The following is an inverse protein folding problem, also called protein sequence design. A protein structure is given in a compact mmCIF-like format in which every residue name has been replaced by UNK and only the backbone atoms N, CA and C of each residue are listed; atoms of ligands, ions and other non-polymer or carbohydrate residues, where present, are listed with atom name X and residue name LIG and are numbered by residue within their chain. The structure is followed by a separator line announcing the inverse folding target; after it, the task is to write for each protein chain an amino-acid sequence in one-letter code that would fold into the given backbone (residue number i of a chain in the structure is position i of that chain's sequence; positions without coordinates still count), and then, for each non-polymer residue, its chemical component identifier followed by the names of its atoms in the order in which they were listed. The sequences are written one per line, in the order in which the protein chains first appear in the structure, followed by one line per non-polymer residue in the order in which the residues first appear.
data_IF_165021786155
#
_entry.id   IF_165021786155
#
_cell.length_a   1.000
_cell.length_b   1.000
_cell.length_c   1.000
_cell.angle_alpha   90.00
_cell.angle_beta   90.00
_cell.angle_gamma   90.00
#
_symmetry.space_group_name_H-M   'P 1'
#
loop_
_entity.id
_entity.type
_entity.pdbx_description
1 polymer ?
#
# COMPACT_ATOMS: atom_id res chain seq x y z
N UNK A 1 19.21 9.56 25.56
CA UNK A 1 18.02 8.86 25.54
C UNK A 1 16.62 9.34 24.75
N UNK A 2 16.41 10.93 24.46
CA UNK A 2 15.15 11.25 24.13
C UNK A 2 15.02 11.30 22.31
N UNK A 3 16.59 10.95 21.76
CA UNK A 3 16.22 10.80 20.73
C UNK A 3 15.78 9.46 19.96
N UNK A 4 16.07 8.49 20.79
CA UNK A 4 16.16 7.25 20.42
C UNK A 4 14.70 6.68 20.44
N UNK A 5 14.39 7.52 21.77
CA UNK A 5 12.57 7.23 22.10
C UNK A 5 11.93 8.14 20.96
N UNK A 6 12.45 9.08 21.18
CA UNK A 6 11.60 10.01 19.44
C UNK A 6 11.68 9.00 18.12
N UNK A 7 12.65 8.49 18.05
CA UNK A 7 12.95 7.41 17.14
C UNK A 7 11.68 6.63 17.14
N UNK A 8 11.87 5.93 18.54
CA UNK A 8 11.15 4.67 18.63
C UNK A 8 9.43 5.05 18.40
N UNK A 9 8.98 6.21 19.28
CA UNK A 9 7.58 6.94 19.07
C UNK A 9 7.55 7.01 17.27
N UNK A 10 7.88 7.34 16.67
CA UNK A 10 7.52 7.35 15.23
C UNK A 10 7.62 6.33 14.43
N UNK A 11 8.29 5.10 14.67
CA UNK A 11 8.35 3.82 14.09
C UNK A 11 6.62 3.21 14.87
N UNK A 12 6.59 3.37 15.99
CA UNK A 12 5.21 2.65 16.91
C UNK A 12 4.20 3.67 15.90
N UNK A 13 4.03 4.81 15.93
CA UNK A 13 3.31 5.55 15.12
C UNK A 13 2.70 4.57 13.86
N UNK A 14 3.73 5.10 12.61
CA UNK A 14 3.93 4.48 11.79
C UNK A 14 3.29 3.70 11.84
N UNK A 15 3.52 2.35 12.43
CA UNK A 15 3.07 1.02 12.81
C UNK A 15 1.77 0.91 13.29
N UNK A 16 1.48 1.66 13.70
CA UNK A 16 0.32 1.99 14.58
C UNK A 16 -0.86 2.43 13.20
N UNK A 17 -0.45 3.40 12.53
CA UNK A 17 -1.43 3.53 11.27
C UNK A 17 -1.42 2.74 10.40
N UNK A 18 -0.20 1.74 10.04
CA UNK A 18 -0.54 0.68 9.09
C UNK A 18 -0.87 -0.33 9.56
N UNK A 19 -1.10 -1.27 10.78
CA UNK A 19 -1.46 -2.18 11.13
C UNK A 19 -2.92 -2.37 11.38
N UNK A 20 -3.29 -2.68 10.43
CA UNK A 20 -4.89 -2.61 10.50
C UNK A 20 -5.37 -3.84 11.47
N UNK A 21 -4.63 -4.23 12.67
CA UNK A 21 -5.32 -5.07 13.61
C UNK A 21 -6.51 -4.12 14.57
N UNK A 22 -7.92 -4.99 14.41
CA UNK A 22 -8.77 -5.21 15.29
C UNK A 22 -9.12 -3.85 16.48
N UNK A 23 -9.87 -3.01 16.23
CA UNK A 23 -11.25 -2.63 17.05
C UNK A 23 -12.00 -1.65 16.61
N UNK A 24 -13.14 -2.16 16.35
CA UNK A 24 -14.16 -1.76 15.47
C UNK A 24 -15.01 -0.64 16.27
N UNK A 25 -14.81 -0.22 17.90
CA UNK A 25 -15.71 0.70 18.51
C UNK A 25 -15.39 1.82 18.96
N UNK A 26 -14.01 2.14 18.60
CA UNK A 26 -13.15 3.70 19.61
C UNK A 26 -12.26 4.34 18.12
N UNK A 27 -12.71 4.02 16.78
CA UNK A 27 -12.01 5.00 15.76
C UNK A 27 -12.86 5.83 15.43
N UNK A 28 -14.21 5.57 15.54
CA UNK A 28 -15.10 6.73 15.00
C UNK A 28 -14.78 8.69 15.51
N UNK A 29 -14.08 8.41 16.90
CA UNK A 29 -14.22 10.06 17.01
C UNK A 29 -12.53 10.92 16.92
N UNK A 30 -11.44 9.73 16.19
CA UNK A 30 -10.27 10.77 15.78
C UNK A 30 -9.99 10.39 14.41
N UNK A 31 -10.46 11.27 13.52
CA UNK A 31 -9.84 11.35 12.22
C UNK A 31 -8.70 10.44 12.11
N UNK A 32 -9.42 8.94 11.21
CA UNK A 32 -8.27 8.00 10.59
C UNK A 32 -8.61 8.26 9.24
N UNK A 33 -7.52 9.71 8.95
CA UNK A 33 -8.07 9.73 7.38
C UNK A 33 -7.15 8.55 6.80
N UNK A 34 -7.16 8.15 5.43
CA UNK A 34 -6.26 6.94 4.86
C UNK A 34 -5.18 7.83 4.34
N UNK A 35 -4.31 6.67 4.90
CA UNK A 35 -2.96 6.89 4.72
C UNK A 35 -2.62 6.47 2.78
N UNK A 36 -3.37 6.29 1.95
CA UNK A 36 -3.01 5.83 1.14
C UNK A 36 -4.48 5.90 0.11
N UNK A 37 -4.74 6.56 -1.01
CA UNK A 37 -5.67 6.23 -2.27
C UNK A 37 -5.03 5.71 -3.28
N UNK A 38 -5.97 5.13 -3.67
CA UNK A 38 -5.37 3.98 -4.97
C UNK A 38 -7.05 4.05 -5.71
N UNK A 39 -6.61 3.77 -6.86
CA UNK A 39 -7.25 3.65 -8.13
C UNK A 39 -7.24 2.13 -8.88
N UNK A 40 -8.30 1.96 -8.46
CA UNK A 40 -8.25 0.67 -9.71
C UNK A 40 -9.05 1.02 -11.11
N UNK A 41 -8.21 0.55 -12.01
CA UNK A 41 -7.55 0.81 -13.70
C UNK A 41 -7.89 -0.43 -14.12
N UNK A 42 -8.64 -0.45 -15.37
CA UNK A 42 -8.46 -1.54 -16.30
C UNK A 42 -7.67 -0.98 -16.94
N UNK A 43 -6.40 -2.05 -17.47
CA UNK A 43 -5.32 -2.29 -18.14
C UNK A 43 -5.62 -3.42 -18.76
N UNK A 44 -6.48 -3.18 -19.82
CA UNK A 44 -6.85 -4.41 -20.58
C UNK A 44 -5.82 -5.40 -20.97
N UNK A 45 -5.91 -6.59 -20.75
CA UNK A 45 -7.20 -7.69 -20.14
C UNK A 45 -7.73 -7.00 -18.42
N UNK A 46 -6.38 -7.05 -17.65
CA UNK A 46 -6.38 -6.72 -16.16
C UNK A 46 -6.83 -5.84 -15.50
N UNK A 47 -7.68 -6.28 -14.58
CA UNK A 47 -7.99 -5.04 -13.42
C UNK A 47 -6.74 -4.88 -12.74
N UNK A 48 -6.30 -3.91 -12.48
CA UNK A 48 -4.85 -3.26 -11.97
C UNK A 48 -5.17 -2.52 -10.77
N UNK A 49 -4.72 -2.11 -9.74
CA UNK A 49 -4.48 -1.23 -8.68
C UNK A 49 -3.32 -0.43 -9.34
N UNK A 50 -3.25 0.99 -8.81
CA UNK A 50 -2.05 1.98 -8.88
C UNK A 50 -2.67 2.84 -8.07
N UNK A 51 -1.36 3.27 -7.06
CA UNK A 51 -0.20 2.61 -7.26
C UNK A 51 0.04 0.76 -6.82
N UNK A 52 0.80 0.28 -7.35
CA UNK A 52 0.67 -1.05 -7.16
C UNK A 52 1.08 -1.53 -5.21
N UNK A 53 1.15 -2.65 -5.08
CA UNK A 53 1.07 -2.88 -3.72
C UNK A 53 2.31 -2.96 -3.22
N UNK A 54 3.46 -3.13 -4.38
CA UNK A 54 4.94 -3.44 -4.32
C UNK A 54 5.66 -2.01 -3.96
N UNK A 55 4.96 -1.04 -4.94
CA UNK A 55 5.44 0.51 -5.17
C UNK A 55 4.83 0.73 -3.30
N UNK A 56 3.65 1.05 -2.57
CA UNK A 56 3.39 1.03 -1.45
C UNK A 56 4.21 0.40 -0.98
N UNK A 57 4.41 -0.86 -0.56
CA UNK A 57 5.31 -1.28 0.26
C UNK A 57 6.98 -0.99 0.06
N UNK A 58 7.69 -0.44 -1.02
CA UNK A 58 8.79 0.55 -1.30
C UNK A 58 8.34 2.05 -1.11
N UNK A 59 7.73 2.56 -1.00
CA UNK A 59 7.33 3.70 -0.41
C UNK A 59 7.72 3.94 0.94
N UNK A 60 7.13 2.92 2.18
CA UNK A 60 6.99 2.01 3.62
C UNK A 60 8.72 2.43 3.93
N UNK A 61 9.13 1.69 3.15
CA UNK A 61 10.51 1.14 2.92
C UNK A 61 11.21 2.13 3.50
N UNK A 62 11.31 3.18 1.95
CA UNK A 62 12.23 3.99 1.66
C UNK A 62 11.62 5.30 2.81
N UNK A 63 10.05 5.28 3.27
CA UNK A 63 10.06 6.23 4.37
C UNK A 63 11.01 5.40 5.70
N UNK A 64 10.66 4.30 6.37
CA UNK A 64 11.86 3.74 7.71
C UNK A 64 13.08 4.11 7.20
N UNK A 65 13.68 3.54 6.13
CA UNK A 65 15.33 4.40 6.21
C UNK A 65 15.19 5.79 6.26
N UNK A 66 14.39 6.78 5.67
CA UNK A 66 14.59 8.09 5.66
C UNK A 66 14.33 8.37 7.14
N UNK A 67 13.57 7.96 7.92
CA UNK A 67 13.73 8.27 9.38
C UNK A 67 15.02 8.04 10.13
N UNK A 68 15.74 6.90 9.89
CA UNK A 68 16.69 6.48 10.23
C UNK A 68 17.71 7.52 9.95
N UNK A 69 17.88 7.59 8.98
CA UNK A 69 19.10 8.61 7.88
C UNK A 69 18.72 9.88 8.84
N UNK A 70 17.79 10.37 9.15
CA UNK A 70 17.68 11.64 10.18
C UNK A 70 18.88 11.69 11.27
N UNK A 71 19.00 10.76 11.49
CA UNK A 71 20.05 10.53 12.82
C UNK A 71 21.66 10.37 12.15
N UNK A 72 22.12 10.32 11.07
CA UNK A 72 23.30 9.58 10.20
C UNK A 72 24.36 11.10 10.85
N UNK A 73 23.43 12.10 11.04
CA UNK A 73 24.39 13.79 11.08
C UNK A 73 24.18 14.21 12.36
N UNK A 74 23.60 13.19 13.29
CA UNK A 74 23.19 13.43 14.70
C UNK A 74 24.64 12.94 15.21
N UNK A 75 25.80 13.87 15.88
CA UNK A 75 27.28 13.32 16.37
C UNK A 75 26.61 13.03 17.69
N UNK A 76 27.24 12.00 18.67
CA UNK A 76 27.14 11.99 20.09
C UNK A 76 27.73 13.16 20.86
N UNK A 77 27.40 13.52 21.78
CA UNK A 77 27.93 14.61 22.52
C UNK A 77 29.28 14.21 23.07
N UNK A 78 30.41 15.03 23.12
CA UNK A 78 31.55 15.05 24.17
C UNK A 78 32.40 14.32 22.81
N UNK A 79 32.47 14.38 21.87
CA UNK A 79 33.69 13.74 21.09
C UNK A 79 34.09 15.68 20.46
N UNK A 80 35.20 15.37 20.10
CA UNK A 80 36.10 15.99 19.80
C UNK A 80 36.14 16.67 18.14
N UNK A 81 35.40 18.16 18.24
CA UNK A 81 34.64 18.65 16.97
C UNK A 81 35.46 18.61 15.43
N UNK A 82 37.00 18.85 16.07
CA UNK A 82 38.53 19.15 15.28
C UNK A 82 38.79 17.83 14.70
N UNK A 83 38.31 16.92 14.57
CA UNK A 83 38.56 15.63 14.24
C UNK A 83 37.95 15.42 13.00
N UNK A 84 38.34 14.21 12.00
CA UNK A 84 37.36 14.59 10.70
C UNK A 84 36.16 14.29 10.92
N UNK A 85 35.38 14.39 10.25
CA UNK A 85 33.96 13.94 10.03
C UNK A 85 33.25 12.40 9.77
N UNK A 86 34.35 11.98 9.25
CA UNK A 86 34.52 10.88 9.02
C UNK A 86 34.73 9.65 10.50
N UNK A 87 35.43 10.43 11.29
CA UNK A 87 35.42 9.78 12.70
C UNK A 87 34.80 9.83 13.51
N UNK A 88 33.94 10.86 13.39
CA UNK A 88 32.76 11.09 14.73
C UNK A 88 31.61 9.90 14.50
N UNK A 89 31.58 9.62 15.87
CA UNK A 89 30.61 8.68 15.99
C UNK A 89 28.77 9.49 16.12
N UNK A 90 28.08 8.66 15.39
CA UNK A 90 26.94 9.10 14.91
C UNK A 90 25.93 8.32 16.04
N UNK A 91 24.62 8.87 16.66
CA UNK A 91 23.42 8.52 17.25
C UNK A 91 22.53 7.30 16.66
N UNK A 92 22.83 7.43 15.17
CA UNK A 92 22.33 6.63 13.75
C UNK A 92 23.08 5.09 13.93
N UNK A 93 24.53 4.59 14.83
CA UNK A 93 24.76 3.53 14.46
C UNK A 93 23.85 2.50 16.11
N UNK A 94 23.79 3.51 17.32
CA UNK A 94 22.74 3.54 18.19
C UNK A 94 21.37 2.89 18.34
N UNK A 95 20.64 3.33 17.22
CA UNK A 95 19.37 3.13 16.60
C UNK A 95 19.25 2.83 15.73
N UNK A 96 20.12 2.62 14.80
CA UNK A 96 19.72 1.34 13.83
C UNK A 96 20.08 -0.49 14.44
N UNK A 97 20.97 -0.30 15.31
CA UNK A 97 21.13 -1.49 15.89
C UNK A 97 19.94 -1.70 17.54
N UNK A 98 19.21 -0.99 17.70
CA UNK A 98 18.36 -1.08 18.50
C UNK A 98 17.00 -2.25 18.06
N UNK A 99 16.81 -3.03 18.96
CA UNK A 99 16.62 -4.43 18.79
C UNK A 99 14.92 -3.77 18.67
N UNK A 100 14.22 -2.85 19.28
CA UNK A 100 12.97 -2.33 18.96
C UNK A 100 12.16 -1.77 18.05
N UNK A 101 13.57 -1.02 17.49
CA UNK A 101 13.38 -0.41 15.85
C UNK A 101 13.42 -1.21 14.60
N UNK A 102 14.74 -2.43 15.00
CA UNK A 102 14.84 -3.39 14.29
C UNK A 102 13.32 -4.34 13.81
N UNK A 103 12.77 -4.50 15.11
CA UNK A 103 11.08 -5.16 14.77
C UNK A 103 10.19 -4.63 14.59
N UNK A 104 9.99 -2.95 14.82
CA UNK A 104 8.87 -2.17 14.25
C UNK A 104 9.23 -2.27 12.67
N UNK A 105 10.37 -2.27 12.32
CA UNK A 105 10.99 -2.03 10.50
C UNK A 105 10.67 -3.15 10.14
N UNK A 106 10.72 -4.12 10.20
CA UNK A 106 10.74 -5.90 9.91
C UNK A 106 9.06 -6.11 10.20
N UNK A 107 8.21 -5.45 10.57
CA UNK A 107 6.57 -5.70 11.00
C UNK A 107 6.26 -4.84 10.15
N UNK A 108 6.76 -3.37 9.58
CA UNK A 108 6.39 -2.75 8.65
C UNK A 108 6.40 -2.92 7.02
N UNK A 109 7.33 -3.69 7.39
CA UNK A 109 8.10 -4.79 5.91
C UNK A 109 7.07 -5.76 5.19
N UNK A 110 6.18 -6.23 6.80
CA UNK A 110 5.13 -7.60 6.04
C UNK A 110 4.05 -6.68 6.48
N UNK A 111 3.58 -5.40 7.09
CA UNK A 111 2.08 -4.93 7.02
C UNK A 111 1.47 -4.50 5.61
N UNK A 112 1.89 -4.67 4.59
CA UNK A 112 1.23 -4.88 3.04
C UNK A 112 1.02 -5.91 2.57
N UNK A 113 1.46 -7.28 3.58
CA UNK A 113 1.09 -8.74 2.97
C UNK A 113 -0.15 -9.08 3.26
N UNK A 114 -0.69 -8.32 4.69
CA UNK A 114 -1.54 -8.88 5.30
C UNK A 114 -2.94 -8.47 4.74
N UNK A 115 -2.72 -7.06 3.67
CA UNK A 115 -3.62 -6.56 3.14
C UNK A 115 -3.86 -7.18 1.70
N UNK A 116 -2.87 -7.73 1.29
CA UNK A 116 -2.78 -8.49 -0.26
C UNK A 116 -3.90 -9.53 -0.76
N UNK A 117 -4.48 -10.01 0.28
CA UNK A 117 -5.45 -10.96 0.00
C UNK A 117 -7.00 -10.34 0.07
N UNK A 118 -6.85 -9.19 0.91
CA UNK A 118 -8.36 -8.08 0.81
C UNK A 118 -8.17 -7.69 -0.75
N UNK A 119 -7.11 -7.09 -0.89
CA UNK A 119 -7.17 -6.41 -2.32
C UNK A 119 -7.71 -7.49 -3.50
N UNK A 120 -7.10 -8.71 -3.29
CA UNK A 120 -7.04 -9.72 -4.50
C UNK A 120 -8.52 -9.88 -4.50
N UNK A 121 -9.04 -10.16 -3.53
CA UNK A 121 -10.29 -10.40 -2.99
C UNK A 121 -11.44 -9.56 -3.90
N UNK A 122 -11.07 -8.14 -3.38
CA UNK A 122 -11.62 -6.91 -4.56
C UNK A 122 -11.56 -6.60 -5.72
N UNK A 123 -9.85 -7.12 -6.22
CA UNK A 123 -10.06 -6.96 -7.46
C UNK A 123 -10.99 -8.31 -8.55
N UNK A 124 -11.07 -9.24 -7.46
CA UNK A 124 -11.65 -10.58 -7.83
C UNK A 124 -13.58 -10.10 -8.25
N UNK A 125 -14.04 -9.24 -7.70
CA UNK A 125 -15.55 -9.27 -8.01
C UNK A 125 -15.64 -8.46 -9.36
N UNK A 126 -14.53 -7.47 -9.42
CA UNK A 126 -14.36 -7.30 -11.21
C UNK A 126 -14.48 -8.45 -11.88
N UNK A 127 -13.94 -9.09 -11.75
CA UNK A 127 -13.93 -10.32 -13.47
C UNK A 127 -15.09 -10.93 -13.79
N UNK A 128 -16.46 -10.71 -12.91
CA UNK A 128 -17.72 -11.12 -13.60
C UNK A 128 -18.16 -10.18 -14.55
N UNK A 129 -17.69 -9.05 -14.48
CA UNK A 129 -17.38 -8.16 -15.70
C UNK A 129 -16.93 -8.15 -16.73
N UNK A 130 -15.43 -9.13 -16.70
CA UNK A 130 -14.94 -9.66 -17.74
C UNK A 130 -15.26 -9.59 -19.03
N UNK A 131 -16.59 -10.07 -19.63
CA UNK A 131 -17.29 -9.75 -20.53
C UNK A 131 -17.05 -8.74 -21.14
N UNK A 132 -17.36 -7.63 -20.61
CA UNK A 132 -17.39 -6.08 -21.18
C UNK A 132 -16.15 -5.77 -21.74
N UNK A 133 -14.82 -6.01 -21.36
CA UNK A 133 -13.57 -5.50 -21.91
C UNK A 133 -12.86 -7.03 -22.65
N UNK A 134 -13.05 -8.15 -22.34
CA UNK A 134 -12.69 -9.25 -22.92
C UNK A 134 -13.10 -9.44 -24.01
N UNK A 135 -14.39 -9.52 -24.67
CA UNK A 135 -15.60 -10.02 -25.40
C UNK A 135 -15.25 -8.83 -26.45
N UNK A 136 -14.48 -9.54 -27.77
CA UNK A 136 -14.92 -8.19 -29.36
C UNK A 136 -16.76 -8.07 -29.32
N UNK A 137 -16.84 -6.76 -29.29
CA UNK A 137 -18.31 -5.79 -29.13
C UNK A 137 -18.79 -6.81 -30.93
N UNK A 138 -18.00 -6.68 -31.81
CA UNK A 138 -18.49 -6.99 -33.44
C UNK A 138 -18.66 -8.65 -33.41
N UNK A 139 -17.59 -9.16 -32.52
CA UNK A 139 -17.82 -10.63 -33.05
C UNK A 139 -18.82 -11.40 -31.87
N UNK A 140 -19.07 -10.67 -31.10
CA UNK A 140 -20.73 -11.03 -30.14
C UNK A 140 -21.77 -10.42 -31.04
N UNK A 141 -21.73 -9.53 -31.34
CA UNK A 141 -22.71 -8.93 -32.49
C UNK A 141 -23.38 -9.71 -33.50
N UNK A 142 -22.14 -10.07 -34.62
CA UNK A 142 -22.38 -10.71 -35.66
C UNK A 142 -22.92 -11.89 -34.84
N UNK A 143 -22.15 -12.46 -34.41
CA UNK A 143 -22.73 -14.14 -33.72
C UNK A 143 -24.28 -13.88 -33.06
N UNK A 144 -24.79 -12.63 -32.66
CA UNK A 144 -25.81 -12.40 -32.33
C UNK A 144 -27.31 -12.43 -33.22
N UNK A 145 -26.36 -11.69 -34.34
CA UNK A 145 -27.32 -11.22 -35.61
C UNK A 145 -27.83 -12.83 -36.56
N UNK A 146 -26.21 -13.65 -36.63
CA UNK A 146 -26.72 -15.34 -37.25
C UNK A 146 -27.45 -15.74 -36.43
N UNK A 147 -28.37 -15.95 -35.50
CA UNK A 147 -29.60 -16.36 -35.12
C UNK A 147 -30.89 -15.76 -35.30
N UNK A 148 -30.96 -14.69 -36.36
CA UNK A 148 -31.77 -14.38 -36.76
C UNK A 148 -33.23 -14.04 -35.66
N UNK A 149 -32.59 -12.99 -34.66
CA UNK A 149 -33.04 -12.67 -33.09
C UNK A 149 -34.35 -11.54 -33.38
N UNK A 150 -35.37 -11.89 -32.65
CA UNK A 150 -36.64 -11.22 -32.35
C UNK A 150 -36.30 -9.57 -32.07
N UNK A 151 -37.10 -8.62 -31.84
CA UNK A 151 -37.16 -7.14 -30.80
C UNK A 151 -36.93 -7.76 -30.11
N UNK A 152 -37.99 -8.89 -28.83
CA UNK A 152 -38.17 -9.19 -27.44
C UNK A 152 -36.40 -9.90 -27.38
N UNK A 153 -35.82 -10.47 -28.18
CA UNK A 153 -34.37 -10.82 -27.87
C UNK A 153 -33.56 -9.80 -27.78
N UNK A 154 -33.98 -9.02 -27.85
CA UNK A 154 -32.58 -7.85 -28.59
C UNK A 154 -33.17 -7.07 -26.93
N UNK A 155 -34.23 -6.91 -26.57
CA UNK A 155 -34.74 -6.40 -25.49
C UNK A 155 -33.97 -6.84 -24.04
N UNK A 156 -34.17 -7.94 -24.17
CA UNK A 156 -33.76 -9.40 -23.23
C UNK A 156 -31.93 -9.23 -22.88
N UNK A 157 -31.46 -8.52 -24.60
CA UNK A 157 -30.03 -8.94 -24.53
C UNK A 157 -29.21 -7.53 -23.71
N UNK A 158 -30.14 -6.43 -23.90
CA UNK A 158 -29.60 -5.33 -23.50
C UNK A 158 -29.77 -5.76 -22.07
N UNK A 159 -31.62 -6.04 -21.78
CA UNK A 159 -31.10 -5.68 -19.94
C UNK A 159 -30.19 -6.64 -19.16
N UNK A 160 -29.04 -7.32 -20.01
CA UNK A 160 -27.91 -7.72 -19.29
C UNK A 160 -26.60 -6.73 -19.22
N UNK A 161 -26.92 -5.59 -19.80
CA UNK A 161 -26.22 -4.51 -19.83
C UNK A 161 -26.23 -3.52 -18.99
N UNK A 162 -27.35 -3.27 -18.58
CA UNK A 162 -28.24 -2.83 -17.67
C UNK A 162 -28.40 -3.32 -16.36
#
# INVERSE_FOLDING_TARGET
LSLLNASKSSFYILKKRLSSRGSSLIRSLNHDRPLWEVSIELASPNVTINPSLEEIQAAINRCAINVLRCSKRIYCWGQNRKDDISSLESFHQLIAQDKEIVKMVMLLTGSIEGTKNKVHEHLEQFIHYSFLWKTDKQQAYNMFLKSNPSLESFDSELRKYI
#
